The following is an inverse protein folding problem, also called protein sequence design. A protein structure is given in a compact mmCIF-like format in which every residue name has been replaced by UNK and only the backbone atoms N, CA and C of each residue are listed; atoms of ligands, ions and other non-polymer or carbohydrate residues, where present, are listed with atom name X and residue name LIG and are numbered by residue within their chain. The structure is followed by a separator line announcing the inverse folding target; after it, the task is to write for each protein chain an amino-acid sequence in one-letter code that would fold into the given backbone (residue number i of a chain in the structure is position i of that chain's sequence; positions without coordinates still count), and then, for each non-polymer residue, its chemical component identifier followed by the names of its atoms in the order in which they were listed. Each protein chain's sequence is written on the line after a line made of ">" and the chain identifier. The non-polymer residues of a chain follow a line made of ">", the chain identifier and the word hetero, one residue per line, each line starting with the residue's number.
data_IF_227833142749
#
_entry.id   IF_227833142749
#
_cell.length_a   1.000
_cell.length_b   1.000
_cell.length_c   1.000
_cell.angle_alpha   90.00
_cell.angle_beta   90.00
_cell.angle_gamma   90.00
#
_symmetry.space_group_name_H-M   'P 1'
#
loop_
_entity.id
_entity.type
_entity.pdbx_description
1 polymer ?
#
# COMPACT_ATOMS: atom_id res chain seq x y z
N UNK A 1 -58.23 15.04 -3.27
CA UNK A 1 -57.27 15.44 -3.56
C UNK A 1 -55.78 15.14 -2.78
N UNK A 2 -54.87 13.75 -3.30
CA UNK A 2 -53.76 13.82 -2.19
C UNK A 2 -52.57 14.58 -2.39
N UNK A 3 -52.45 14.82 -1.38
CA UNK A 3 -51.15 15.51 -0.98
C UNK A 3 -50.02 14.70 -1.64
N UNK A 4 -48.88 14.39 -2.38
CA UNK A 4 -47.95 13.58 -2.49
C UNK A 4 -46.81 14.82 -1.92
N UNK A 5 -46.53 14.36 0.10
CA UNK A 5 -45.42 14.16 0.35
C UNK A 5 -44.52 14.15 -0.08
N UNK A 6 -43.39 14.66 -0.98
CA UNK A 6 -42.01 13.95 -1.09
C UNK A 6 -41.31 14.08 -0.02
N UNK A 7 -41.42 12.70 0.40
CA UNK A 7 -40.24 12.54 2.00
C UNK A 7 -39.20 13.05 0.97
N UNK A 8 -38.51 13.47 1.79
CA UNK A 8 -36.92 13.43 1.50
C UNK A 8 -36.13 12.96 1.28
N UNK A 9 -36.09 12.30 0.67
CA UNK A 9 -34.90 10.90 0.48
C UNK A 9 -33.66 11.06 0.83
N UNK A 10 -33.26 10.81 2.50
CA UNK A 10 -32.30 11.03 2.79
C UNK A 10 -30.70 10.76 1.94
N UNK A 11 -30.35 11.85 1.39
CA UNK A 11 -29.00 10.84 0.81
C UNK A 11 -28.09 11.16 1.63
N UNK A 12 -28.09 9.44 2.19
CA UNK A 12 -27.10 9.33 2.75
C UNK A 12 -26.38 7.82 2.33
N UNK A 13 -25.99 7.65 0.92
CA UNK A 13 -25.36 6.82 0.72
C UNK A 13 -24.50 7.09 -0.27
N UNK A 14 -23.51 8.39 -0.47
CA UNK A 14 -22.73 8.70 -0.87
C UNK A 14 -21.69 8.14 -0.05
N UNK A 15 -20.52 7.24 -0.64
CA UNK A 15 -19.94 6.59 -0.11
C UNK A 15 -18.55 7.66 0.46
N UNK A 16 -18.63 7.04 1.88
CA UNK A 16 -18.02 8.08 2.79
C UNK A 16 -16.67 8.14 2.39
N UNK A 17 -16.49 6.74 2.32
CA UNK A 17 -14.77 6.64 2.25
C UNK A 17 -14.07 7.15 0.88
N UNK A 18 -14.85 7.60 0.07
CA UNK A 18 -14.23 8.47 -0.89
C UNK A 18 -13.86 10.28 -0.72
N UNK A 19 -14.25 10.12 0.18
CA UNK A 19 -14.24 11.82 0.96
C UNK A 19 -13.61 11.92 1.68
N UNK A 20 -12.85 10.78 2.23
CA UNK A 20 -12.29 10.87 3.72
C UNK A 20 -10.67 10.28 3.07
N UNK A 21 -9.55 10.97 4.06
CA UNK A 21 -8.14 10.53 3.81
C UNK A 21 -8.03 10.58 5.50
N UNK A 22 -6.68 9.51 5.74
CA UNK A 22 -5.81 9.68 6.68
C UNK A 22 -4.71 10.75 6.83
N UNK A 23 -4.50 11.19 7.83
CA UNK A 23 -3.50 12.31 7.57
C UNK A 23 -2.37 12.26 7.87
N UNK A 24 -1.34 10.97 7.39
CA UNK A 24 -0.08 11.05 8.02
C UNK A 24 0.79 12.19 7.75
N UNK A 25 1.94 11.75 8.82
CA UNK A 25 3.28 12.73 8.69
C UNK A 25 3.91 12.52 7.38
N UNK A 26 3.93 11.75 6.31
CA UNK A 26 4.33 11.55 5.05
C UNK A 26 3.56 12.18 3.84
N UNK A 27 2.59 12.73 4.45
CA UNK A 27 1.08 12.75 3.08
C UNK A 27 0.02 12.26 3.30
N UNK A 28 -0.90 12.96 2.49
CA UNK A 28 -2.73 12.20 2.84
C UNK A 28 -2.52 10.94 2.22
N UNK A 29 -3.37 10.26 2.76
CA UNK A 29 -3.55 8.67 2.17
C UNK A 29 -5.28 8.48 2.23
N UNK A 30 -5.61 8.11 0.60
CA UNK A 30 -7.35 8.17 0.79
C UNK A 30 -7.55 6.80 1.30
N UNK A 31 -8.40 6.70 2.23
CA UNK A 31 -9.09 5.68 2.73
C UNK A 31 -10.15 4.87 2.07
N UNK A 32 -10.49 5.20 0.42
CA UNK A 32 -10.81 4.23 -0.44
C UNK A 32 -9.71 3.61 -1.47
N UNK A 33 -8.25 4.21 -1.54
CA UNK A 33 -7.38 3.75 -2.09
C UNK A 33 -6.67 2.07 -0.67
N UNK A 34 -7.09 2.73 0.33
CA UNK A 34 -6.36 1.63 1.67
C UNK A 34 -7.64 0.34 1.67
N UNK A 35 -9.45 0.66 1.03
CA UNK A 35 -9.81 0.08 1.50
C UNK A 35 -9.92 -1.29 0.17
N UNK A 36 -9.61 -0.53 -0.79
CA UNK A 36 -9.10 -1.01 -2.14
C UNK A 36 -8.11 -1.92 -2.65
N UNK A 37 -6.79 -1.18 -1.64
CA UNK A 37 -5.77 -1.96 -1.65
C UNK A 37 -5.88 -3.31 -0.75
N UNK A 38 -6.21 -3.10 0.48
CA UNK A 38 -7.11 -4.36 1.19
C UNK A 38 -7.77 -5.62 0.40
N UNK A 39 -8.44 -5.20 -0.76
CA UNK A 39 -9.13 -6.25 -1.06
C UNK A 39 -8.13 -7.08 -2.27
N UNK A 40 -6.94 -7.17 -2.30
CA UNK A 40 -5.80 -7.83 -3.55
C UNK A 40 -4.90 -7.89 -2.18
N UNK A 41 -4.83 -8.06 -0.83
CA UNK A 41 -3.62 -8.57 -0.30
C UNK A 41 -3.88 -10.16 0.30
N UNK A 42 -3.06 -10.62 1.05
CA UNK A 42 -3.41 -12.06 1.73
C UNK A 42 -4.64 -12.10 2.62
N UNK A 43 -5.20 -12.78 3.13
CA UNK A 43 -6.26 -13.08 3.75
C UNK A 43 -5.66 -12.55 5.60
N UNK A 44 -6.36 -12.54 6.70
CA UNK A 44 -6.06 -12.31 7.59
C UNK A 44 -5.59 -13.49 8.36
N UNK A 45 -4.65 -13.42 9.08
CA UNK A 45 -3.49 -14.56 9.57
C UNK A 45 -2.91 -15.15 8.82
N UNK A 46 -2.61 -14.74 7.42
CA UNK A 46 -1.88 -16.11 6.86
C UNK A 46 -0.33 -15.37 7.10
N UNK A 47 0.23 -16.31 7.35
CA UNK A 47 2.08 -16.66 8.02
C UNK A 47 2.69 -16.01 6.15
N UNK A 48 3.45 -15.50 6.02
CA UNK A 48 4.15 -14.66 5.03
C UNK A 48 5.39 -14.69 4.84
N UNK A 49 6.37 -15.02 4.40
CA UNK A 49 7.19 -14.93 3.91
C UNK A 49 8.02 -13.30 4.65
N UNK A 50 7.24 -12.36 3.87
CA UNK A 50 7.31 -10.80 4.57
C UNK A 50 6.99 -10.73 5.62
N UNK A 51 6.71 -11.89 6.79
CA UNK A 51 5.78 -11.19 7.69
C UNK A 51 4.78 -10.16 7.83
N UNK A 52 4.19 -10.28 6.74
CA UNK A 52 2.96 -9.30 6.76
C UNK A 52 2.21 -10.12 6.01
N UNK A 53 0.65 -10.42 6.61
CA UNK A 53 0.44 -9.87 7.56
C UNK A 53 1.11 -10.11 8.85
N UNK A 54 0.58 -9.61 10.18
CA UNK A 54 1.26 -9.64 11.67
C UNK A 54 0.02 -9.07 12.73
N UNK A 55 0.17 -9.59 13.68
CA UNK A 55 -0.79 -9.31 15.04
C UNK A 55 0.00 -8.42 15.48
N UNK A 56 -1.28 -6.89 14.92
CA UNK A 56 -0.99 -5.67 15.64
C UNK A 56 -1.12 -5.06 17.16
N UNK A 57 -0.35 -4.87 18.14
CA UNK A 57 -0.28 -4.72 19.39
C UNK A 57 -1.18 -3.74 19.87
N UNK A 58 -1.25 -2.82 19.07
CA UNK A 58 -2.29 -1.52 19.50
C UNK A 58 -1.65 -0.55 20.41
N UNK A 59 -0.25 -0.93 21.00
CA UNK A 59 0.19 0.19 22.29
C UNK A 59 2.01 -0.08 21.55
N UNK A 60 2.19 1.07 21.99
CA UNK A 60 3.65 1.74 21.76
C UNK A 60 4.40 2.20 22.51
N UNK A 61 5.53 2.36 22.74
CA UNK A 61 6.56 2.25 23.29
C UNK A 61 6.74 1.77 24.69
N UNK A 62 7.55 1.86 25.37
CA UNK A 62 8.12 0.68 26.57
C UNK A 62 7.49 -0.38 27.55
N UNK A 63 7.56 -1.85 27.74
CA UNK A 63 6.70 -1.99 28.71
C UNK A 63 5.55 -1.60 29.75
N UNK A 64 6.58 -0.42 30.58
CA UNK A 64 6.19 0.26 31.62
C UNK A 64 5.82 1.60 31.10
N UNK A 65 5.17 2.25 29.82
CA UNK A 65 4.66 3.16 29.42
C UNK A 65 4.33 3.39 28.02
N UNK A 66 3.69 2.26 27.97
CA UNK A 66 2.93 2.06 26.99
C UNK A 66 1.75 2.79 26.79
N UNK A 67 1.73 3.60 25.44
CA UNK A 67 0.79 4.57 25.03
C UNK A 67 -0.53 3.26 23.93
N UNK A 68 -1.81 3.70 24.02
CA UNK A 68 -2.52 3.26 22.85
C UNK A 68 -2.43 4.56 22.17
N UNK A 69 -2.06 3.24 20.74
CA UNK A 69 -2.26 3.84 19.43
C UNK A 69 -3.69 4.34 18.65
N UNK A 70 -4.85 3.55 19.50
CA UNK A 70 -5.81 3.58 19.15
C UNK A 70 -6.82 4.19 20.08
N UNK A 71 -7.78 5.00 20.38
CA UNK A 71 -8.83 5.33 21.39
C UNK A 71 -9.73 3.85 21.32
N UNK A 72 -9.86 4.03 23.19
CA UNK A 72 -10.82 2.84 22.96
C UNK A 72 -12.31 2.94 22.48
N UNK A 73 -12.81 4.38 22.13
CA UNK A 73 -13.79 4.25 21.07
C UNK A 73 -13.89 3.87 19.90
N UNK A 74 -12.36 3.52 19.47
CA UNK A 74 -12.03 3.28 17.87
C UNK A 74 -12.18 1.92 17.87
N UNK A 75 -11.78 1.28 19.30
CA UNK A 75 -11.15 0.04 19.53
C UNK A 75 -12.11 -0.99 20.14
N UNK A 76 -12.75 -0.26 20.78
CA UNK A 76 -13.81 -0.78 21.88
C UNK A 76 -15.35 -1.90 21.71
N UNK A 77 -15.31 -2.74 22.82
CA UNK A 77 -16.26 -3.79 22.58
C UNK A 77 -17.81 -3.19 22.07
N UNK A 78 -17.78 -1.43 22.83
CA UNK A 78 -19.58 -1.00 22.65
C UNK A 78 -19.70 -0.93 21.05
N UNK A 79 -19.54 -0.43 20.43
CA UNK A 79 -19.51 -0.59 18.42
C UNK A 79 -20.17 -1.96 18.80
N UNK A 80 -22.00 -1.75 18.68
CA UNK A 80 -22.72 -3.15 18.88
C UNK A 80 -22.74 -3.92 17.30
N UNK A 81 -21.91 -3.90 16.53
CA UNK A 81 -21.94 -3.94 15.48
C UNK A 81 -20.48 -4.37 14.41
N UNK A 82 -19.27 -3.76 15.59
CA UNK A 82 -17.85 -3.63 15.16
C UNK A 82 -17.03 -4.67 14.99
N UNK A 83 -15.80 -4.70 14.32
CA UNK A 83 -14.96 -5.95 14.13
C UNK A 83 -14.63 -6.41 15.07
N UNK A 84 -15.24 -8.11 15.53
CA UNK A 84 -14.05 -8.21 17.06
C UNK A 84 -12.99 -9.19 16.86
N UNK A 85 -11.98 -9.35 17.17
CA UNK A 85 -10.67 -9.95 17.21
C UNK A 85 -9.11 -9.06 17.22
N UNK A 86 -7.77 -9.85 17.27
CA UNK A 86 -6.88 -9.42 17.31
C UNK A 86 -6.71 -8.20 16.34
N UNK A 87 -6.16 -7.14 16.15
CA UNK A 87 -5.87 -6.08 14.95
C UNK A 87 -4.49 -6.92 14.51
N UNK A 88 -4.43 -7.26 13.48
CA UNK A 88 -3.57 -7.24 12.52
C UNK A 88 -2.59 -5.94 11.67
N UNK A 89 -1.71 -5.64 11.08
CA UNK A 89 -0.89 -4.28 10.71
C UNK A 89 -0.47 -5.21 9.20
N UNK A 90 -0.96 -4.54 8.14
CA UNK A 90 -0.81 -4.44 6.48
C UNK A 90 0.10 -3.83 6.31
N UNK A 91 1.14 -3.75 5.08
CA UNK A 91 1.70 -2.67 4.71
C UNK A 91 0.58 -2.32 3.33
N UNK A 92 1.41 -0.88 3.45
CA UNK A 92 -0.22 0.08 2.31
C UNK A 92 1.12 1.05 1.60
N UNK A 93 0.34 1.49 0.36
CA UNK A 93 1.23 2.64 -0.12
C UNK A 93 1.51 4.05 0.83
N UNK A 94 2.36 4.26 0.51
CA UNK A 94 2.70 5.68 1.15
C UNK A 94 2.64 6.57 -0.16
N UNK A 95 2.18 8.06 0.27
CA UNK A 95 1.33 8.79 -0.53
C UNK A 95 2.92 9.33 -1.80
N UNK A 96 2.56 9.39 -2.83
CA UNK A 96 3.58 10.17 -3.83
C UNK A 96 4.78 9.18 -3.71
N UNK A 97 5.08 7.79 -3.43
CA UNK A 97 5.60 6.57 -4.16
C UNK A 97 5.05 5.52 -4.49
N UNK A 98 5.66 4.88 -5.65
CA UNK A 98 5.25 3.59 -6.00
C UNK A 98 5.43 2.58 -5.14
N UNK A 99 4.36 2.16 -4.61
CA UNK A 99 3.99 0.79 -3.85
C UNK A 99 4.42 -0.89 -4.51
N UNK A 100 5.68 -1.14 -4.01
CA UNK A 100 5.92 -2.69 -5.38
C UNK A 100 5.81 -3.85 -4.38
N UNK A 101 5.26 -3.84 -3.10
CA UNK A 101 5.78 -4.89 -1.93
C UNK A 101 5.41 -5.90 -2.06
N UNK A 102 5.75 -7.34 -1.90
CA UNK A 102 5.26 -8.79 -2.27
C UNK A 102 5.36 -9.20 -1.22
N UNK A 103 4.07 -9.69 -0.07
CA UNK A 103 3.54 -10.31 0.51
C UNK A 103 4.61 -11.47 0.59
N UNK A 104 4.58 -12.65 -0.61
CA UNK A 104 5.61 -13.37 -0.66
C UNK A 104 6.86 -13.19 -0.22
N UNK A 105 7.68 -12.23 -0.45
CA UNK A 105 8.50 -12.33 -0.20
C UNK A 105 9.36 -11.48 1.08
N UNK A 106 10.65 -12.10 1.52
CA UNK A 106 11.35 -11.34 2.55
C UNK A 106 11.20 -9.69 2.80
N UNK A 107 10.67 -9.38 3.44
CA UNK A 107 11.27 -7.68 3.96
C UNK A 107 12.67 -7.91 3.73
N UNK A 108 13.18 -6.33 3.52
CA UNK A 108 14.44 -6.13 3.48
C UNK A 108 14.83 -5.61 4.91
N UNK A 109 16.07 -6.08 5.35
CA UNK A 109 16.52 -5.66 6.81
C UNK A 109 16.40 -4.78 7.21
N UNK A 110 16.16 -4.26 8.36
CA UNK A 110 16.28 -2.53 8.83
C UNK A 110 17.54 -2.00 8.63
N UNK A 111 18.64 -3.16 8.96
CA UNK A 111 20.11 -2.49 8.65
C UNK A 111 20.74 -2.42 7.17
N UNK A 112 19.92 -3.26 6.45
CA UNK A 112 20.47 -3.00 5.04
C UNK A 112 19.80 -2.15 4.31
N UNK A 113 18.49 -1.26 4.54
CA UNK A 113 17.84 -0.45 4.11
C UNK A 113 18.36 1.06 3.90
N UNK A 114 19.54 1.22 4.41
CA UNK A 114 20.01 2.25 4.39
C UNK A 114 21.69 2.64 4.40
N UNK A 115 22.36 1.30 3.85
CA UNK A 115 23.63 1.32 3.83
C UNK A 115 24.27 1.52 2.82
N UNK A 116 25.38 2.35 2.30
CA UNK A 116 25.65 2.90 1.27
C UNK A 116 26.56 1.96 0.64
N UNK A 117 25.76 1.31 -0.57
CA UNK A 117 26.13 0.44 -1.59
C UNK A 117 27.65 0.29 -2.35
N UNK A 118 28.47 -0.53 -1.59
CA UNK A 118 29.77 -0.06 -2.09
C UNK A 118 29.55 -0.77 -3.22
N UNK A 119 30.99 0.10 -4.55
CA UNK A 119 30.70 -0.06 -5.53
C UNK A 119 30.83 -1.31 -5.98
N UNK A 120 31.36 -2.24 -5.61
CA UNK A 120 31.54 -4.08 -6.24
C UNK A 120 30.28 -4.35 -5.94
N UNK A 121 28.97 -4.33 -5.54
CA UNK A 121 27.77 -4.66 -4.95
C UNK A 121 27.05 -3.91 -5.73
N UNK A 122 27.13 -2.87 -6.76
CA UNK A 122 26.33 -2.10 -7.29
C UNK A 122 25.53 -2.68 -8.35
N UNK A 123 26.60 -3.77 -9.02
CA UNK A 123 26.38 -4.53 -10.07
C UNK A 123 25.24 -5.79 -9.62
N UNK A 124 24.69 -5.82 -8.56
CA UNK A 124 24.41 -7.00 -7.58
C UNK A 124 23.14 -6.89 -6.98
N UNK A 125 23.21 -5.03 -7.05
CA UNK A 125 21.81 -4.42 -6.28
C UNK A 125 20.82 -4.07 -7.59
N UNK A 126 21.82 -3.44 -8.39
CA UNK A 126 20.70 -2.75 -9.84
C UNK A 126 21.00 -3.63 -11.06
N UNK A 127 21.41 -4.78 -10.90
CA UNK A 127 21.72 -5.74 -12.43
C UNK A 127 20.41 -5.94 -12.45
N UNK A 128 19.44 -6.64 -13.62
CA UNK A 128 18.54 -7.42 -13.26
C UNK A 128 18.54 -9.17 -13.56
N UNK A 129 20.09 -9.55 -13.17
CA UNK A 129 20.66 -10.67 -12.90
C UNK A 129 20.73 -11.40 -11.48
N UNK A 130 20.42 -10.78 -10.69
CA UNK A 130 20.43 -10.63 -9.04
C UNK A 130 20.14 -9.20 -8.49
N UNK A 131 19.44 -8.48 -8.83
CA UNK A 131 19.21 -6.85 -8.46
C UNK A 131 17.77 -7.10 -8.19
N UNK A 132 17.02 -8.01 -7.20
CA UNK A 132 15.69 -7.59 -7.20
C UNK A 132 15.42 -6.54 -6.37
N UNK A 133 14.77 -5.54 -6.50
CA UNK A 133 14.55 -3.73 -5.50
C UNK A 133 14.58 -4.43 -4.33
N UNK A 134 15.01 -4.34 -3.14
CA UNK A 134 14.24 -4.19 -1.88
C UNK A 134 13.11 -4.48 -1.81
N UNK A 135 12.38 -5.39 -0.64
CA UNK A 135 10.98 -5.52 -0.74
C UNK A 135 10.83 -4.63 0.09
N UNK A 136 10.31 -3.37 0.48
CA UNK A 136 10.47 -2.59 1.40
C UNK A 136 8.77 -2.40 1.81
N UNK A 137 8.09 -2.83 2.83
CA UNK A 137 6.81 -2.22 3.48
C UNK A 137 6.78 -0.61 3.67
N UNK A 138 7.63 0.01 3.32
CA UNK A 138 7.30 1.61 3.30
C UNK A 138 6.95 2.09 4.51
N UNK A 139 6.53 2.84 4.73
CA UNK A 139 6.58 3.96 6.20
C UNK A 139 5.02 3.40 6.50
N UNK A 140 4.33 3.18 6.07
CA UNK A 140 2.52 3.55 6.07
C UNK A 140 2.13 2.06 6.60
N UNK A 141 1.12 1.48 7.30
CA UNK A 141 0.61 0.72 7.81
C UNK A 141 -1.15 0.98 7.81
N UNK A 142 -1.79 0.02 7.72
CA UNK A 142 -3.26 -0.09 7.92
C UNK A 142 -3.13 -1.14 8.96
N UNK A 143 -3.88 -0.93 10.34
CA UNK A 143 -4.22 -1.65 11.16
C UNK A 143 -5.57 -1.92 10.98
N UNK A 144 -5.81 -3.28 10.89
CA UNK A 144 -7.31 -4.11 10.54
C UNK A 144 -7.95 -5.57 11.43
N UNK A 145 -8.92 -5.17 11.11
CA UNK A 145 -9.73 -6.13 12.04
C UNK A 145 -10.52 -7.01 11.22
N UNK A 146 -10.83 -8.52 11.49
CA UNK A 146 -11.79 -9.36 11.12
C UNK A 146 -13.47 -8.80 10.86
N UNK A 147 -13.84 -8.79 10.65
CA UNK A 147 -15.26 -8.51 10.92
C UNK A 147 -16.30 -9.32 10.05
N UNK A 148 -17.43 -9.68 10.63
CA UNK A 148 -18.05 -10.66 10.06
C UNK A 148 -19.42 -10.11 9.14
N UNK A 149 -18.66 -10.42 8.09
CA UNK A 149 -20.71 -9.55 7.23
C UNK A 149 -21.08 -10.48 6.23
N UNK A 150 -22.39 -10.37 6.35
CA UNK A 150 -23.56 -10.83 5.98
C UNK A 150 -22.74 -12.44 5.91
N UNK A 151 -22.03 -12.99 7.17
CA UNK A 151 -21.95 -14.20 6.92
C UNK A 151 -20.38 -14.66 6.44
N UNK A 152 -19.52 -13.52 5.54
CA UNK A 152 -18.23 -13.54 5.26
C UNK A 152 -17.10 -13.06 6.25
N UNK A 153 -15.92 -13.29 6.30
CA UNK A 153 -15.14 -12.47 6.59
C UNK A 153 -14.72 -11.54 5.88
N UNK A 154 -14.70 -10.25 6.57
CA UNK A 154 -14.09 -9.60 5.96
C UNK A 154 -13.21 -8.59 6.54
N UNK A 155 -12.01 -8.24 5.77
CA UNK A 155 -11.48 -6.58 6.15
C UNK A 155 -11.63 -5.53 6.75
N UNK A 156 -11.98 -5.41 7.79
CA UNK A 156 -12.42 -3.63 8.33
C UNK A 156 -11.17 -2.93 9.24
N UNK A 157 -10.93 -2.09 8.48
CA UNK A 157 -10.14 -0.79 8.37
C UNK A 157 -10.32 -0.60 9.96
N UNK A 158 -9.96 -0.47 10.75
CA UNK A 158 -9.87 0.30 12.18
C UNK A 158 -8.76 1.69 12.15
N UNK A 159 -7.91 1.82 11.21
CA UNK A 159 -7.33 2.93 10.88
C UNK A 159 -6.00 2.82 10.13
N UNK A 160 -5.05 3.88 9.75
CA UNK A 160 -4.10 4.13 9.14
C UNK A 160 -2.82 4.58 10.32
N UNK A 161 -1.92 3.42 10.16
CA UNK A 161 -0.77 4.21 11.82
C UNK A 161 0.69 4.17 10.41
N UNK A 162 1.37 5.23 10.87
CA UNK A 162 2.49 5.54 10.18
C UNK A 162 3.76 5.70 10.87
N UNK A 163 5.23 5.21 10.63
CA UNK A 163 6.33 5.57 11.76
C UNK A 163 6.51 7.25 11.22
N UNK A 164 6.54 7.98 12.56
CA UNK A 164 7.04 9.07 12.31
C UNK A 164 8.58 9.40 12.15
N UNK A 165 8.68 11.29 11.73
CA UNK A 165 9.86 11.22 11.28
C UNK A 165 11.09 11.05 12.72
N UNK A 166 12.11 10.49 11.77
CA UNK A 166 13.10 10.49 12.92
C UNK A 166 12.73 8.73 14.11
N UNK A 167 11.66 8.20 13.93
CA UNK A 167 11.78 7.21 14.99
C UNK A 167 11.00 5.83 14.01
N UNK A 168 11.92 4.87 13.52
CA UNK A 168 11.45 3.77 12.63
C UNK A 168 10.97 3.13 13.29
N UNK A 169 10.69 2.62 14.90
CA UNK A 169 10.22 1.66 15.51
C UNK A 169 8.81 2.36 15.62
N UNK A 170 8.42 3.37 16.03
CA UNK A 170 7.19 3.50 16.81
C UNK A 170 6.73 3.71 15.98
N UNK A 171 5.02 3.51 16.55
CA UNK A 171 3.74 3.63 14.81
C UNK A 171 3.24 5.24 15.80
N UNK A 172 1.90 5.80 15.25
CA UNK A 172 1.60 7.12 15.34
C UNK A 172 0.41 6.69 14.47
N UNK A 173 -0.49 7.04 15.20
CA UNK A 173 -1.95 7.12 14.17
C UNK A 173 -2.50 8.51 13.42
N UNK A 174 -2.97 8.08 12.33
CA UNK A 174 -3.15 9.37 11.51
C UNK A 174 -4.59 9.42 11.71
N UNK A 175 -5.04 10.85 12.08
CA UNK A 175 -6.10 11.54 12.35
C UNK A 175 -7.03 11.38 11.05
N UNK A 176 -8.22 10.38 10.47
CA UNK A 176 -9.54 10.18 9.73
C UNK A 176 -10.07 11.77 9.70
N UNK A 177 -10.11 12.50 8.71
CA UNK A 177 -10.22 13.87 8.30
C UNK A 177 -11.01 13.68 6.86
N UNK A 178 -11.96 14.58 6.45
CA UNK A 178 -12.19 15.02 5.02
C UNK A 178 -10.94 15.08 3.86
N UNK A 179 -11.50 14.65 3.18
CA UNK A 179 -10.62 14.69 1.83
C UNK A 179 -10.11 16.33 1.26
N UNK A 180 -8.64 16.53 1.83
CA UNK A 180 -8.13 18.12 1.59
C UNK A 180 -7.91 18.25 -0.13
N UNK A 181 -7.44 19.03 -0.83
CA UNK A 181 -7.18 19.33 -2.08
C UNK A 181 -6.04 18.51 -2.39
N UNK A 182 -5.07 18.34 -1.17
CA UNK A 182 -3.72 17.66 -1.59
C UNK A 182 -4.05 15.91 -1.69
N UNK A 183 -5.37 15.85 -0.76
CA UNK A 183 -5.40 14.16 -1.27
C UNK A 183 -6.31 13.74 -2.68
N UNK A 184 -6.87 15.06 -3.16
CA UNK A 184 -7.65 15.24 -4.08
C UNK A 184 -6.31 14.82 -5.33
N UNK A 185 -5.88 15.85 -5.01
CA UNK A 185 -4.25 15.53 -6.19
C UNK A 185 -3.86 13.94 -6.21
N UNK A 186 -3.20 13.81 -4.85
CA UNK A 186 -2.92 12.51 -4.75
C UNK A 186 -3.39 11.47 -5.57
N UNK A 187 -4.96 11.43 -4.73
CA UNK A 187 -5.88 10.19 -5.76
C UNK A 187 -5.98 10.18 -7.15
N UNK A 188 -5.91 11.30 -7.62
CA UNK A 188 -5.32 11.63 -9.46
C UNK A 188 -4.63 11.38 -9.45
N UNK A 189 -2.84 11.31 -8.82
CA UNK A 189 -1.15 10.44 -9.33
C UNK A 189 -2.18 8.92 -9.37
N UNK A 190 -2.33 8.28 -7.98
CA UNK A 190 -2.17 7.21 -8.00
C UNK A 190 -3.31 6.55 -9.17
N UNK A 191 -4.59 6.73 -9.49
CA UNK A 191 -5.45 6.70 -10.74
C UNK A 191 -4.84 6.48 -11.93
N UNK A 192 -3.89 7.99 -12.47
CA UNK A 192 -3.12 8.07 -13.62
C UNK A 192 -1.88 7.11 -13.48
N UNK A 193 -1.08 6.72 -12.47
CA UNK A 193 -0.21 5.87 -12.51
C UNK A 193 -0.55 4.84 -12.61
N UNK A 194 -1.63 3.98 -12.11
CA UNK A 194 -2.17 2.79 -12.44
C UNK A 194 -2.80 2.67 -13.58
N UNK A 195 -2.71 3.56 -14.49
CA UNK A 195 -3.13 3.33 -15.97
C UNK A 195 -1.62 4.16 -16.76
N UNK A 196 -0.71 4.35 -16.39
CA UNK A 196 0.61 4.29 -16.91
C UNK A 196 1.44 3.49 -17.48
N UNK A 197 0.63 2.48 -16.65
CA UNK A 197 0.88 0.97 -16.88
C UNK A 197 0.25 0.30 -18.05
N UNK A 198 -0.80 0.42 -18.88
CA UNK A 198 -1.43 0.04 -19.34
C UNK A 198 -1.84 0.99 -21.20
N UNK A 199 -0.44 2.25 -20.78
CA UNK A 199 -0.53 2.96 -22.02
C UNK A 199 0.58 2.11 -23.33
N UNK A 200 0.61 2.34 -24.32
CA UNK A 200 1.82 1.92 -25.15
C UNK A 200 1.99 3.05 -26.48
N UNK A 201 2.78 3.90 -26.20
CA UNK A 201 4.80 3.46 -25.03
C UNK A 201 3.86 3.88 -23.73
N UNK A 202 4.50 3.30 -22.80
CA UNK A 202 3.88 4.32 -21.52
C UNK A 202 4.58 5.83 -21.13
N UNK A 203 3.83 6.23 -20.89
CA UNK A 203 3.98 7.93 -20.50
C UNK A 203 4.74 7.52 -19.67
N UNK A 204 6.21 9.09 -20.07
CA UNK A 204 6.98 9.30 -19.49
C UNK A 204 8.20 8.20 -19.52
N UNK A 205 8.34 7.65 -20.31
CA UNK A 205 9.74 6.94 -21.33
C UNK A 205 9.45 7.54 -22.39
N UNK A 206 10.89 8.35 -22.53
CA UNK A 206 11.20 8.94 -23.61
C UNK A 206 11.45 7.81 -24.79
N UNK A 207 10.65 8.41 -26.22
CA UNK A 207 10.59 7.49 -27.12
C UNK A 207 12.21 6.63 -27.82
N UNK A 208 13.02 7.62 -27.28
CA UNK A 208 14.53 7.01 -27.79
C UNK A 208 15.08 5.76 -26.23
N UNK A 209 14.30 5.59 -25.41
CA UNK A 209 14.33 4.64 -24.61
C UNK A 209 13.78 2.94 -25.35
N UNK A 210 12.87 3.83 -25.91
CA UNK A 210 12.15 1.92 -26.40
C UNK A 210 12.83 1.93 -27.98
N UNK A 211 13.22 3.19 -28.90
CA UNK A 211 14.62 2.87 -30.17
C UNK A 211 15.53 2.42 -29.74
N UNK A 212 16.32 2.64 -28.54
CA UNK A 212 17.25 1.86 -27.93
C UNK A 212 17.16 0.67 -27.29
N UNK A 213 16.12 -0.03 -26.93
CA UNK A 213 16.12 -1.01 -26.81
C UNK A 213 15.22 -2.02 -27.61
N UNK A 214 14.49 -1.39 -28.86
CA UNK A 214 14.33 -2.47 -30.23
C UNK A 214 15.68 -2.57 -30.78
N UNK A 215 16.14 -1.65 -30.90
CA UNK A 215 17.65 -1.98 -31.85
C UNK A 215 18.86 -2.63 -31.20
N UNK A 216 18.72 -2.80 -29.62
CA UNK A 216 19.37 -4.15 -29.13
C UNK A 216 18.39 -5.22 -29.22
N UNK A 217 17.38 -5.51 -28.97
CA UNK A 217 16.67 -6.65 -29.38
C UNK A 217 17.16 -6.86 -30.85
N UNK A 218 16.70 -6.27 -31.92
CA UNK A 218 17.29 -6.74 -33.31
C UNK A 218 18.72 -6.88 -33.55
N UNK A 219 19.27 -6.81 -32.89
CA UNK A 219 20.78 -7.04 -32.82
C UNK A 219 21.36 -8.71 -32.22
N UNK A 220 20.15 -9.46 -32.08
CA UNK A 220 20.28 -10.90 -31.70
C UNK A 220 19.83 -12.05 -33.03
N UNK A 221 20.56 -12.10 -34.26
CA UNK A 221 20.59 -13.15 -35.12
C UNK A 221 22.55 -13.22 -35.22
N UNK A 222 22.64 -14.44 -34.36
CA UNK A 222 23.87 -14.84 -34.66
C UNK A 222 23.67 -15.74 -36.17
N UNK A 223 24.89 -15.55 -36.84
CA UNK A 223 24.67 -16.45 -37.67
C UNK A 223 24.61 -17.64 -38.13
N UNK A 224 23.54 -18.15 -38.78
CA UNK A 224 23.80 -19.64 -38.51
C UNK A 224 24.90 -20.29 -39.00
N UNK A 225 25.50 -21.38 -38.23
CA UNK A 225 26.85 -21.81 -38.60
C UNK A 225 27.09 -21.99 -39.89
N UNK A 226 28.38 -22.00 -40.67
CA UNK A 226 28.45 -21.72 -41.80
C UNK A 226 28.50 -23.88 -42.22
N UNK A 227 28.12 -24.08 -41.44
CA UNK A 227 27.98 -26.00 -42.78
C UNK A 227 26.90 -26.36 -43.07
N UNK A 228 25.63 -26.33 -42.90
CA UNK A 228 24.57 -26.51 -43.57
C UNK A 228 24.45 -25.13 -44.79
N UNK A 229 25.75 -25.70 -45.91
CA UNK A 229 25.14 -25.52 -47.33
C UNK A 229 25.81 -26.49 -47.74
N UNK A 230 25.14 -27.42 -48.90
CA UNK A 230 25.44 -28.49 -49.80
C UNK A 230 26.16 -28.51 -50.45
#
# INVERSE_FOLDING_TARGET
>A
MGNKQSTPQRRNTDNTEKHLQYHTVHGPVSAHDVAKHLETVPPPHTRTPSNFPHDFRGREGPVNNETKTFDDYVTGPGRSQGPTGPMQEYAIPQPGEQFNFQFDRRCLNARQAGRVVHPNERANVMGPANGRPGNDPMQTRAAVRVAQVNGDEKIAVVGVVAHPNGNRTGLVRAPLEPLSREGRQELTRHTDERGRMQTYPPRGIDAKVYETAETRSGRVRPPAHPQMRV
#
